data_IF_801049131012
#
_entry.id   IF_801049131012
#
_cell.length_a   1.000
_cell.length_b   1.000
_cell.length_c   1.000
_cell.angle_alpha   90.00
_cell.angle_beta   90.00
_cell.angle_gamma   90.00
#
_symmetry.space_group_name_H-M   'P 1'
#
loop_
_entity.id
_entity.type
_entity.pdbx_description
1 polymer ?
2 non-polymer ?
3 non-polymer ?
4 water ?
#
# COMPACT_ATOMS: atom_id res chain seq x y z
N UNK A 4 -5.76 7.79 30.05
CA UNK A 4 -4.77 7.25 29.04
C UNK A 4 -5.04 7.86 27.65
N UNK A 5 -4.13 8.70 27.13
CA UNK A 5 -4.43 9.52 25.96
C UNK A 5 -4.48 8.67 24.69
N UNK A 6 -5.22 9.15 23.69
CA UNK A 6 -5.26 8.50 22.37
C UNK A 6 -4.01 8.89 21.60
N UNK A 7 -3.44 7.96 20.81
CA UNK A 7 -2.21 8.26 20.12
C UNK A 7 -2.47 9.16 18.91
N UNK A 8 -1.44 9.94 18.55
CA UNK A 8 -1.41 10.81 17.36
C UNK A 8 -0.62 10.10 16.26
N UNK A 9 0.20 9.13 16.64
CA UNK A 9 1.06 8.35 15.71
C UNK A 9 1.18 6.92 16.24
N UNK A 10 1.25 5.96 15.32
CA UNK A 10 1.51 4.54 15.63
C UNK A 10 2.62 4.08 14.73
N UNK A 11 3.24 2.98 15.10
CA UNK A 11 4.20 2.33 14.20
C UNK A 11 3.60 1.01 13.73
N UNK A 12 3.85 0.75 12.47
CA UNK A 12 3.30 -0.39 11.71
C UNK A 12 4.48 -1.16 11.12
N UNK A 13 4.55 -2.47 11.39
CA UNK A 13 5.46 -3.41 10.75
C UNK A 13 4.72 -4.07 9.59
N UNK A 14 5.38 -4.10 8.44
CA UNK A 14 4.96 -4.85 7.26
C UNK A 14 6.01 -5.90 6.96
N UNK A 15 5.62 -7.17 6.85
CA UNK A 15 6.56 -8.23 6.45
C UNK A 15 6.00 -8.89 5.21
N UNK A 16 6.84 -9.23 4.26
CA UNK A 16 6.45 -10.09 3.12
C UNK A 16 7.50 -11.18 2.99
N UNK A 17 7.04 -12.41 2.90
CA UNK A 17 7.96 -13.55 2.75
C UNK A 17 7.30 -14.59 1.87
N UNK A 18 7.95 -14.91 0.79
CA UNK A 18 7.58 -16.09 -0.02
C UNK A 18 8.35 -17.27 0.59
N UNK A 19 7.62 -18.18 1.22
CA UNK A 19 8.21 -19.24 2.07
C UNK A 19 8.64 -20.43 1.21
N UNK A 20 8.39 -20.46 -0.08
CA UNK A 20 8.88 -21.54 -0.94
C UNK A 20 8.33 -22.90 -0.53
N UNK A 21 7.12 -22.91 0.03
CA UNK A 21 6.39 -24.17 0.38
C UNK A 21 7.23 -25.00 1.39
N UNK A 22 8.04 -24.34 2.22
CA UNK A 22 8.81 -25.02 3.29
C UNK A 22 8.42 -24.43 4.61
N UNK A 23 8.40 -25.21 5.70
CA UNK A 23 8.21 -24.62 7.00
C UNK A 23 9.38 -23.72 7.38
N UNK A 24 9.09 -22.75 8.25
CA UNK A 24 10.10 -21.80 8.68
C UNK A 24 11.07 -22.45 9.65
N UNK A 25 12.25 -21.83 9.84
CA UNK A 25 13.16 -22.31 10.85
C UNK A 25 12.60 -21.96 12.23
N UNK A 26 13.26 -22.43 13.27
CA UNK A 26 12.71 -22.31 14.64
C UNK A 26 12.75 -20.84 15.11
N UNK A 27 13.68 -20.03 14.64
CA UNK A 27 13.75 -18.63 15.08
C UNK A 27 13.59 -17.73 13.86
N UNK A 28 12.64 -16.81 13.94
CA UNK A 28 12.44 -15.81 12.84
C UNK A 28 12.37 -14.42 13.44
N UNK A 29 12.81 -14.24 14.67
CA UNK A 29 12.77 -12.91 15.33
C UNK A 29 13.49 -11.79 14.56
N UNK A 30 14.55 -12.10 13.81
CA UNK A 30 15.32 -11.13 13.00
C UNK A 30 14.38 -10.38 12.05
N UNK A 31 13.36 -11.06 11.56
CA UNK A 31 12.38 -10.45 10.64
C UNK A 31 11.63 -9.31 11.34
N UNK A 32 11.05 -9.59 12.52
CA UNK A 32 10.19 -8.62 13.24
C UNK A 32 11.05 -7.53 13.90
N UNK A 33 12.34 -7.76 14.06
CA UNK A 33 13.28 -6.76 14.59
C UNK A 33 13.88 -5.89 13.48
N UNK A 34 13.58 -6.15 12.22
CA UNK A 34 14.13 -5.35 11.08
C UNK A 34 15.67 -5.40 11.13
N UNK A 35 16.22 -6.61 11.24
CA UNK A 35 17.68 -6.87 11.28
C UNK A 35 18.11 -7.60 10.00
N UNK A 36 19.24 -7.21 9.44
CA UNK A 36 19.84 -7.89 8.29
C UNK A 36 20.48 -6.86 7.42
N UNK A 37 20.06 -6.81 6.15
CA UNK A 37 20.59 -5.89 5.13
C UNK A 37 19.60 -4.75 4.94
N UNK A 38 20.10 -3.63 4.42
CA UNK A 38 19.28 -2.52 3.99
C UNK A 38 19.18 -1.48 5.07
N UNK A 39 18.01 -0.85 5.18
CA UNK A 39 17.71 0.19 6.18
C UNK A 39 17.13 -0.53 7.39
N UNK A 40 17.95 -0.75 8.41
CA UNK A 40 17.64 -1.61 9.55
C UNK A 40 17.33 -0.77 10.79
N UNK A 41 16.71 -1.45 11.72
CA UNK A 41 16.21 -0.83 12.96
C UNK A 41 17.33 -0.83 14.02
N UNK A 42 17.38 0.25 14.80
CA UNK A 42 18.42 0.39 15.85
C UNK A 42 18.18 -0.64 16.96
N UNK A 43 19.28 -1.22 17.44
CA UNK A 43 19.24 -2.21 18.54
C UNK A 43 18.53 -1.65 19.77
N UNK A 44 18.59 -0.36 19.98
CA UNK A 44 18.00 0.25 21.20
C UNK A 44 16.46 0.17 21.19
N UNK A 45 15.88 -0.14 20.03
CA UNK A 45 14.41 -0.25 19.88
C UNK A 45 13.94 -1.69 19.98
N UNK A 46 14.82 -2.67 20.20
CA UNK A 46 14.41 -4.08 20.03
C UNK A 46 13.25 -4.49 20.93
N UNK A 47 13.13 -3.94 22.15
CA UNK A 47 12.06 -4.35 23.07
C UNK A 47 10.79 -3.56 22.86
N UNK A 48 10.84 -2.52 22.04
CA UNK A 48 9.68 -1.62 21.84
C UNK A 48 8.76 -2.29 20.83
N UNK A 49 7.54 -2.66 21.19
CA UNK A 49 6.65 -3.29 20.23
C UNK A 49 6.16 -2.25 19.22
N UNK A 50 6.01 -2.66 17.97
CA UNK A 50 5.18 -1.93 17.01
C UNK A 50 3.73 -2.03 17.45
N UNK A 51 2.91 -1.06 17.06
CA UNK A 51 1.49 -1.06 17.41
C UNK A 51 0.75 -2.15 16.65
N UNK A 52 1.06 -2.33 15.36
CA UNK A 52 0.38 -3.26 14.43
C UNK A 52 1.48 -3.98 13.65
N UNK A 53 1.38 -5.31 13.55
CA UNK A 53 2.21 -6.17 12.69
C UNK A 53 1.32 -6.77 11.62
N UNK A 54 1.71 -6.57 10.36
CA UNK A 54 1.02 -7.13 9.19
C UNK A 54 1.97 -8.03 8.47
N UNK A 55 1.60 -9.30 8.33
CA UNK A 55 2.51 -10.37 7.87
C UNK A 55 1.93 -11.03 6.63
N UNK A 56 2.53 -10.76 5.46
CA UNK A 56 2.11 -11.33 4.18
C UNK A 56 3.02 -12.48 3.86
N UNK A 57 2.47 -13.64 3.58
CA UNK A 57 3.23 -14.81 3.09
C UNK A 57 2.70 -15.22 1.73
N UNK A 58 3.59 -15.81 0.97
CA UNK A 58 3.27 -16.49 -0.32
C UNK A 58 3.91 -17.88 -0.29
N UNK A 59 3.33 -18.81 -1.02
CA UNK A 59 3.81 -20.21 -0.99
C UNK A 59 3.90 -20.65 0.46
N UNK A 60 2.90 -20.32 1.26
CA UNK A 60 2.88 -20.62 2.70
C UNK A 60 2.31 -22.02 2.86
N UNK A 61 3.08 -22.97 3.40
CA UNK A 61 2.60 -24.36 3.55
C UNK A 61 1.89 -24.66 4.86
N UNK A 62 1.86 -23.73 5.77
CA UNK A 62 1.34 -23.91 7.13
C UNK A 62 -0.18 -23.72 7.15
N UNK A 63 -0.81 -24.28 8.16
CA UNK A 63 -2.20 -23.93 8.49
C UNK A 63 -2.19 -22.54 9.12
N UNK A 64 -3.34 -21.89 9.14
CA UNK A 64 -3.51 -20.62 9.88
C UNK A 64 -3.14 -20.80 11.34
N UNK A 65 -3.58 -21.89 11.99
CA UNK A 65 -3.28 -22.08 13.40
C UNK A 65 -1.77 -22.18 13.59
N UNK A 66 -1.11 -23.00 12.78
CA UNK A 66 0.34 -23.24 12.89
C UNK A 66 1.10 -21.92 12.74
N UNK A 67 0.74 -21.10 11.75
CA UNK A 67 1.49 -19.84 11.52
C UNK A 67 1.21 -18.83 12.63
N UNK A 68 -0.05 -18.67 13.04
CA UNK A 68 -0.41 -17.79 14.17
C UNK A 68 0.39 -18.12 15.42
N UNK A 69 0.47 -19.42 15.74
CA UNK A 69 1.29 -19.95 16.86
C UNK A 69 2.69 -19.35 16.79
N UNK A 70 3.36 -19.55 15.65
CA UNK A 70 4.75 -19.13 15.44
C UNK A 70 4.86 -17.62 15.56
N UNK A 71 3.94 -16.89 14.94
CA UNK A 71 4.04 -15.42 14.91
C UNK A 71 3.84 -14.89 16.34
N UNK A 72 2.82 -15.33 17.02
CA UNK A 72 2.57 -14.81 18.39
C UNK A 72 3.72 -15.16 19.34
N UNK A 73 4.26 -16.36 19.22
CA UNK A 73 5.44 -16.82 20.01
C UNK A 73 6.59 -15.83 19.78
N UNK A 74 6.92 -15.59 18.51
CA UNK A 74 8.06 -14.74 18.09
C UNK A 74 7.88 -13.34 18.71
N UNK A 75 6.70 -12.74 18.57
CA UNK A 75 6.47 -11.39 19.11
C UNK A 75 6.53 -11.44 20.64
N UNK A 76 5.96 -12.46 21.26
CA UNK A 76 6.00 -12.51 22.75
C UNK A 76 7.46 -12.58 23.22
N UNK A 77 8.29 -13.38 22.55
CA UNK A 77 9.71 -13.51 22.92
C UNK A 77 10.42 -12.16 22.76
N UNK A 78 10.13 -11.42 21.70
CA UNK A 78 10.78 -10.10 21.47
C UNK A 78 10.31 -9.07 22.51
N UNK A 79 9.01 -9.00 22.74
CA UNK A 79 8.39 -7.81 23.37
C UNK A 79 7.83 -8.11 24.75
N UNK A 80 7.63 -9.38 25.07
CA UNK A 80 6.95 -9.85 26.30
C UNK A 80 5.47 -9.47 26.25
N UNK A 81 4.96 -9.13 25.07
CA UNK A 81 3.52 -8.79 24.86
C UNK A 81 2.84 -9.92 24.12
N UNK A 82 1.62 -10.25 24.54
CA UNK A 82 0.72 -11.20 23.88
C UNK A 82 -0.16 -10.43 22.91
N UNK A 83 0.17 -10.52 21.62
CA UNK A 83 -0.55 -9.72 20.60
C UNK A 83 -1.93 -10.34 20.36
N UNK A 84 -2.88 -9.51 20.00
CA UNK A 84 -4.25 -9.92 19.63
C UNK A 84 -4.33 -10.11 18.13
N UNK A 85 -5.06 -11.12 17.69
CA UNK A 85 -5.28 -11.36 16.25
C UNK A 85 -6.40 -10.47 15.73
N UNK A 86 -6.12 -9.50 14.87
CA UNK A 86 -7.12 -8.61 14.27
C UNK A 86 -7.81 -9.35 13.15
N UNK A 87 -7.04 -9.98 12.28
CA UNK A 87 -7.60 -10.64 11.10
C UNK A 87 -6.60 -11.61 10.52
N UNK A 88 -7.08 -12.65 9.91
CA UNK A 88 -6.23 -13.56 9.11
C UNK A 88 -7.05 -14.00 7.92
N UNK A 89 -6.48 -13.97 6.74
CA UNK A 89 -7.21 -14.37 5.52
C UNK A 89 -6.25 -15.06 4.55
N UNK A 90 -6.64 -16.17 3.99
CA UNK A 90 -5.80 -16.99 3.13
C UNK A 90 -6.52 -17.29 1.83
N UNK A 91 -5.84 -17.11 0.70
CA UNK A 91 -6.28 -17.56 -0.64
C UNK A 91 -5.20 -18.51 -1.13
N UNK A 92 -5.54 -19.79 -1.26
CA UNK A 92 -4.58 -20.82 -1.68
C UNK A 92 -3.41 -20.81 -0.69
N UNK A 93 -2.23 -20.40 -1.12
CA UNK A 93 -1.05 -20.34 -0.26
C UNK A 93 -0.59 -18.89 -0.05
N UNK A 94 -1.48 -17.93 -0.27
CA UNK A 94 -1.22 -16.49 -0.05
C UNK A 94 -1.96 -16.05 1.19
N UNK A 95 -1.32 -15.50 2.17
CA UNK A 95 -1.92 -15.26 3.48
C UNK A 95 -1.57 -13.88 4.01
N UNK A 96 -2.49 -13.31 4.73
CA UNK A 96 -2.23 -12.07 5.49
C UNK A 96 -2.66 -12.29 6.94
N UNK A 97 -1.81 -11.89 7.88
CA UNK A 97 -2.10 -11.88 9.33
C UNK A 97 -1.95 -10.46 9.82
N UNK A 98 -2.90 -9.97 10.58
CA UNK A 98 -2.77 -8.66 11.26
C UNK A 98 -2.85 -8.93 12.76
N UNK A 99 -1.83 -8.48 13.47
CA UNK A 99 -1.73 -8.56 14.94
C UNK A 99 -1.60 -7.16 15.50
N UNK A 100 -2.16 -6.91 16.67
CA UNK A 100 -2.08 -5.58 17.31
C UNK A 100 -1.85 -5.71 18.79
N UNK A 101 -1.23 -4.69 19.40
CA UNK A 101 -1.11 -4.57 20.87
C UNK A 101 -2.49 -4.78 21.47
N UNK A 102 -2.60 -5.46 22.64
CA UNK A 102 -3.91 -5.57 23.29
C UNK A 102 -4.61 -4.25 23.65
N UNK A 103 -3.83 -3.22 23.96
CA UNK A 103 -4.35 -1.89 24.32
C UNK A 103 -5.09 -1.28 23.13
N UNK A 104 -4.88 -1.78 21.90
CA UNK A 104 -5.58 -1.28 20.69
C UNK A 104 -6.88 -1.99 20.37
N UNK A 105 -7.26 -3.00 21.16
CA UNK A 105 -8.40 -3.86 20.79
C UNK A 105 -9.70 -3.05 20.63
N UNK A 106 -9.90 -2.04 21.50
CA UNK A 106 -11.10 -1.17 21.53
C UNK A 106 -10.84 0.12 20.73
N UNK A 107 -9.76 0.16 19.92
CA UNK A 107 -9.50 1.27 18.94
C UNK A 107 -9.74 0.75 17.52
N UNK A 108 -9.84 -0.54 17.36
CA UNK A 108 -9.89 -1.19 16.02
C UNK A 108 -11.31 -1.63 15.76
N UNK A 109 -11.87 -1.29 14.63
CA UNK A 109 -13.24 -1.68 14.30
C UNK A 109 -13.40 -1.82 12.80
N UNK A 110 -14.56 -2.23 12.32
CA UNK A 110 -14.87 -2.29 10.88
C UNK A 110 -13.80 -3.14 10.18
N UNK A 111 -13.50 -4.32 10.69
CA UNK A 111 -12.49 -5.20 10.08
C UNK A 111 -13.10 -5.83 8.86
N UNK A 112 -12.44 -5.70 7.69
CA UNK A 112 -12.85 -6.33 6.42
C UNK A 112 -11.71 -7.17 5.85
N UNK A 113 -12.04 -8.27 5.18
CA UNK A 113 -11.05 -9.13 4.48
C UNK A 113 -11.60 -9.42 3.12
N UNK A 114 -10.71 -9.61 2.16
CA UNK A 114 -11.16 -10.03 0.83
C UNK A 114 -9.99 -10.67 0.08
N UNK A 115 -10.25 -11.27 -1.05
CA UNK A 115 -9.20 -11.80 -1.93
C UNK A 115 -9.60 -11.51 -3.36
N UNK A 116 -8.63 -11.52 -4.22
CA UNK A 116 -8.82 -11.50 -5.68
C UNK A 116 -7.99 -12.59 -6.30
N UNK A 117 -8.59 -13.41 -7.17
CA UNK A 117 -7.90 -14.42 -7.96
C UNK A 117 -7.58 -13.85 -9.30
N UNK A 118 -6.30 -13.81 -9.71
CA UNK A 118 -5.96 -13.18 -11.00
C UNK A 118 -5.99 -14.23 -12.13
N UNK A 119 -5.96 -13.78 -13.37
CA UNK A 119 -5.76 -14.73 -14.48
C UNK A 119 -7.09 -15.31 -14.97
N UNK A 120 -6.99 -16.20 -15.96
CA UNK A 120 -8.14 -16.85 -16.68
C UNK A 120 -7.64 -18.23 -17.09
N UNK A 121 -8.44 -19.29 -16.81
CA UNK A 121 -8.20 -20.69 -17.22
C UNK A 121 -6.82 -21.16 -16.72
N UNK A 122 -5.87 -21.46 -17.63
CA UNK A 122 -4.44 -21.81 -17.39
C UNK A 122 -3.85 -21.02 -16.21
N UNK A 123 -4.11 -19.70 -16.19
CA UNK A 123 -3.44 -18.71 -15.29
C UNK A 123 -4.32 -18.37 -14.07
N UNK A 124 -5.51 -18.97 -13.93
CA UNK A 124 -6.29 -18.91 -12.67
C UNK A 124 -5.98 -20.15 -11.85
N UNK A 125 -5.55 -19.97 -10.60
CA UNK A 125 -5.46 -21.11 -9.65
C UNK A 125 -4.35 -20.96 -8.65
N UNK A 126 -3.38 -20.05 -8.84
CA UNK A 126 -2.50 -19.85 -7.67
C UNK A 126 -2.07 -18.42 -7.34
N UNK A 127 -2.21 -17.48 -8.28
CA UNK A 127 -1.80 -16.06 -8.10
C UNK A 127 -3.02 -15.22 -7.70
N UNK A 128 -2.76 -14.11 -7.00
CA UNK A 128 -3.81 -13.18 -6.63
C UNK A 128 -3.40 -12.43 -5.42
N UNK A 129 -4.35 -12.02 -4.64
CA UNK A 129 -4.06 -11.13 -3.50
C UNK A 129 -5.04 -11.38 -2.39
N UNK A 130 -4.62 -11.12 -1.18
CA UNK A 130 -5.50 -11.05 0.00
C UNK A 130 -5.36 -9.68 0.60
N UNK A 131 -6.36 -9.23 1.32
CA UNK A 131 -6.33 -7.92 1.93
C UNK A 131 -7.09 -7.84 3.21
N UNK A 132 -6.72 -6.87 4.01
CA UNK A 132 -7.40 -6.58 5.27
C UNK A 132 -7.56 -5.07 5.33
N UNK A 133 -8.68 -4.57 5.83
CA UNK A 133 -8.83 -3.15 6.23
C UNK A 133 -9.53 -3.02 7.56
N UNK A 134 -9.28 -1.91 8.24
CA UNK A 134 -9.99 -1.61 9.48
C UNK A 134 -9.82 -0.14 9.74
N UNK A 135 -10.61 0.32 10.70
CA UNK A 135 -10.46 1.67 11.26
C UNK A 135 -9.62 1.53 12.53
N UNK A 136 -8.68 2.44 12.72
CA UNK A 136 -7.93 2.61 13.97
C UNK A 136 -8.31 4.00 14.46
N UNK A 137 -9.15 4.06 15.49
CA UNK A 137 -9.79 5.36 15.86
C UNK A 137 -10.32 6.05 14.59
N UNK A 138 -9.95 7.28 14.27
CA UNK A 138 -10.50 8.03 13.13
C UNK A 138 -9.81 7.73 11.81
N UNK A 139 -8.86 6.79 11.79
CA UNK A 139 -7.96 6.58 10.64
C UNK A 139 -8.26 5.23 10.00
N UNK A 140 -8.41 5.22 8.69
CA UNK A 140 -8.70 3.99 7.92
C UNK A 140 -7.37 3.45 7.39
N UNK A 141 -7.17 2.15 7.56
CA UNK A 141 -5.91 1.46 7.20
C UNK A 141 -6.25 0.31 6.26
N UNK A 142 -5.55 0.18 5.16
CA UNK A 142 -5.73 -0.97 4.24
C UNK A 142 -4.39 -1.64 3.99
N UNK A 143 -4.43 -2.96 3.81
CA UNK A 143 -3.23 -3.78 3.63
C UNK A 143 -3.49 -4.82 2.57
N UNK A 144 -2.62 -4.90 1.57
CA UNK A 144 -2.77 -5.84 0.45
C UNK A 144 -1.49 -6.66 0.36
N UNK A 145 -1.64 -7.97 0.33
CA UNK A 145 -0.55 -8.92 0.06
C UNK A 145 -0.83 -9.58 -1.25
N UNK A 146 -0.05 -9.31 -2.26
CA UNK A 146 -0.25 -9.88 -3.61
C UNK A 146 0.91 -10.78 -4.00
N UNK A 147 0.61 -11.90 -4.64
CA UNK A 147 1.58 -12.77 -5.31
C UNK A 147 1.29 -12.65 -6.80
N UNK A 148 2.09 -11.91 -7.54
CA UNK A 148 1.81 -11.62 -8.95
C UNK A 148 2.48 -12.66 -9.85
N UNK A 149 2.16 -12.60 -11.13
CA UNK A 149 2.63 -13.58 -12.12
C UNK A 149 4.15 -13.60 -12.10
N UNK A 150 4.72 -14.81 -12.22
CA UNK A 150 6.19 -15.00 -12.23
C UNK A 150 6.75 -14.91 -13.66
N UNK A 151 8.06 -14.76 -13.72
CA UNK A 151 8.78 -14.86 -14.99
C UNK A 151 9.24 -13.54 -15.51
N UNK A 152 10.51 -13.50 -15.89
CA UNK A 152 11.12 -12.24 -16.34
C UNK A 152 10.39 -11.59 -17.52
N UNK A 153 9.76 -12.38 -18.39
CA UNK A 153 9.16 -11.89 -19.65
C UNK A 153 7.74 -11.38 -19.42
N UNK A 154 7.19 -11.51 -18.21
CA UNK A 154 5.74 -11.29 -17.95
C UNK A 154 5.46 -10.02 -17.14
N UNK A 155 6.24 -8.98 -17.35
CA UNK A 155 5.98 -7.73 -16.61
C UNK A 155 4.59 -7.13 -16.93
N UNK A 156 4.14 -7.25 -18.17
CA UNK A 156 2.84 -6.65 -18.57
C UNK A 156 1.72 -7.45 -17.89
N UNK A 157 1.90 -8.77 -17.68
CA UNK A 157 0.91 -9.58 -16.95
C UNK A 157 0.87 -9.15 -15.48
N UNK A 158 2.03 -8.87 -14.89
CA UNK A 158 2.05 -8.38 -13.50
C UNK A 158 1.26 -7.09 -13.46
N UNK A 159 1.47 -6.21 -14.43
CA UNK A 159 0.80 -4.89 -14.40
C UNK A 159 -0.73 -5.12 -14.48
N UNK A 160 -1.12 -6.07 -15.31
CA UNK A 160 -2.57 -6.41 -15.44
C UNK A 160 -3.06 -6.99 -14.10
N UNK A 161 -2.27 -7.86 -13.49
CA UNK A 161 -2.66 -8.41 -12.17
C UNK A 161 -2.89 -7.28 -11.16
N UNK A 162 -1.98 -6.30 -11.13
CA UNK A 162 -2.13 -5.13 -10.26
C UNK A 162 -3.48 -4.45 -10.49
N UNK A 163 -3.81 -4.18 -11.76
CA UNK A 163 -5.06 -3.43 -12.05
C UNK A 163 -6.27 -4.28 -11.63
N UNK A 164 -6.25 -5.58 -11.92
CA UNK A 164 -7.39 -6.44 -11.45
C UNK A 164 -7.52 -6.38 -9.93
N UNK A 165 -6.42 -6.51 -9.19
CA UNK A 165 -6.51 -6.52 -7.73
C UNK A 165 -7.08 -5.17 -7.24
N UNK A 166 -6.53 -4.09 -7.79
CA UNK A 166 -6.89 -2.68 -7.50
C UNK A 166 -8.40 -2.52 -7.69
N UNK A 167 -8.93 -3.08 -8.77
CA UNK A 167 -10.35 -2.93 -9.16
C UNK A 167 -11.28 -3.75 -8.29
N UNK A 168 -10.89 -4.99 -8.00
CA UNK A 168 -11.88 -5.98 -7.51
C UNK A 168 -11.76 -6.28 -6.03
N UNK A 169 -10.68 -5.84 -5.38
CA UNK A 169 -10.53 -6.15 -3.96
C UNK A 169 -11.51 -5.23 -3.22
N UNK A 170 -12.41 -5.81 -2.46
CA UNK A 170 -13.52 -5.07 -1.82
C UNK A 170 -13.23 -4.88 -0.35
N UNK A 171 -12.53 -3.80 -0.04
CA UNK A 171 -12.17 -3.47 1.36
C UNK A 171 -12.69 -2.10 1.68
N UNK A 172 -12.67 -1.74 2.96
CA UNK A 172 -13.04 -0.41 3.44
C UNK A 172 -14.52 -0.13 3.24
N UNK A 173 -14.84 1.16 3.27
CA UNK A 173 -16.23 1.66 3.41
C UNK A 173 -16.94 1.47 2.07
N UNK A 174 -17.90 0.55 2.02
CA UNK A 174 -18.66 0.22 0.77
C UNK A 174 -19.50 1.41 0.29
N UNK A 175 -19.77 2.41 1.12
CA UNK A 175 -20.46 3.64 0.70
C UNK A 175 -19.58 4.47 -0.25
N UNK A 176 -18.26 4.23 -0.22
CA UNK A 176 -17.33 4.94 -1.13
C UNK A 176 -17.37 4.30 -2.51
N UNK A 177 -18.57 4.19 -3.09
CA UNK A 177 -18.81 3.32 -4.26
C UNK A 177 -18.00 3.75 -5.46
N UNK A 178 -17.72 5.03 -5.74
CA UNK A 178 -16.90 5.36 -6.92
C UNK A 178 -15.40 5.02 -6.76
N UNK A 179 -14.98 4.65 -5.56
CA UNK A 179 -13.54 4.64 -5.21
C UNK A 179 -13.05 3.22 -5.09
N UNK A 180 -11.90 2.95 -5.65
CA UNK A 180 -11.20 1.67 -5.45
C UNK A 180 -10.31 1.74 -4.21
N UNK A 181 -9.61 0.63 -3.91
CA UNK A 181 -8.79 0.64 -2.68
C UNK A 181 -7.70 1.73 -2.69
N UNK A 182 -7.31 2.26 -3.85
CA UNK A 182 -6.24 3.28 -3.89
C UNK A 182 -6.76 4.65 -3.40
N UNK A 183 -8.04 4.76 -3.06
CA UNK A 183 -8.61 5.99 -2.47
C UNK A 183 -9.38 5.75 -1.18
N UNK A 184 -9.57 4.52 -0.74
CA UNK A 184 -10.45 4.27 0.42
C UNK A 184 -9.77 4.47 1.76
N UNK A 185 -8.45 4.57 1.84
CA UNK A 185 -7.74 4.52 3.12
C UNK A 185 -6.82 5.69 3.35
N UNK A 186 -6.78 6.12 4.59
CA UNK A 186 -5.81 7.14 5.01
C UNK A 186 -4.39 6.67 4.63
N UNK A 187 -4.10 5.43 4.96
CA UNK A 187 -2.82 4.77 4.64
C UNK A 187 -3.14 3.40 4.02
N UNK A 188 -2.60 3.14 2.82
CA UNK A 188 -2.70 1.82 2.15
C UNK A 188 -1.30 1.28 1.96
N UNK A 189 -1.05 0.07 2.44
CA UNK A 189 0.24 -0.64 2.27
C UNK A 189 0.00 -1.77 1.32
N UNK A 190 0.80 -1.88 0.27
CA UNK A 190 0.68 -2.93 -0.75
C UNK A 190 2.04 -3.63 -0.87
N UNK A 191 2.10 -4.91 -0.57
CA UNK A 191 3.34 -5.66 -0.44
C UNK A 191 3.12 -7.04 -1.02
N UNK A 192 4.19 -7.82 -1.12
CA UNK A 192 4.07 -9.19 -1.58
C UNK A 192 5.24 -9.60 -2.42
N UNK A 193 5.10 -10.81 -2.95
CA UNK A 193 5.98 -11.26 -4.05
C UNK A 193 5.43 -10.72 -5.35
N UNK A 194 5.78 -9.48 -5.62
CA UNK A 194 5.34 -8.79 -6.84
C UNK A 194 6.01 -9.35 -8.07
N UNK A 195 7.14 -10.03 -7.91
CA UNK A 195 7.72 -10.86 -8.97
C UNK A 195 8.33 -10.05 -10.10
N UNK A 196 8.53 -8.73 -9.95
CA UNK A 196 9.29 -7.99 -10.96
C UNK A 196 10.79 -8.31 -10.85
N UNK A 197 11.44 -8.37 -11.99
CA UNK A 197 12.81 -8.90 -12.11
C UNK A 197 13.76 -7.79 -12.55
N UNK A 198 15.04 -8.09 -12.41
CA UNK A 198 16.14 -7.28 -12.94
C UNK A 198 16.30 -7.73 -14.38
N UNK A 199 15.99 -6.85 -15.32
CA UNK A 199 15.90 -7.21 -16.77
C UNK A 199 17.25 -6.92 -17.43
N UNK A 200 18.19 -7.85 -17.24
CA UNK A 200 19.53 -7.84 -17.86
C UNK A 200 19.62 -9.15 -18.62
N UNK A 201 20.52 -9.24 -19.62
CA UNK A 201 20.65 -10.49 -20.36
C UNK A 201 21.07 -11.65 -19.44
N UNK A 202 20.63 -12.86 -19.75
CA UNK A 202 20.83 -14.06 -18.90
C UNK A 202 22.33 -14.40 -18.80
N UNK A 203 23.11 -14.02 -19.83
CA UNK A 203 24.57 -14.28 -19.88
C UNK A 203 25.34 -13.22 -19.07
N UNK A 204 24.65 -12.23 -18.48
CA UNK A 204 25.23 -11.34 -17.44
C UNK A 204 25.02 -11.91 -16.01
N UNK A 205 24.54 -13.13 -15.85
CA UNK A 205 24.22 -13.68 -14.51
C UNK A 205 25.42 -13.55 -13.57
N UNK A 206 26.61 -13.96 -13.99
CA UNK A 206 27.76 -14.01 -13.08
C UNK A 206 28.19 -12.56 -12.80
N UNK A 207 28.06 -11.68 -13.78
CA UNK A 207 28.39 -10.25 -13.58
C UNK A 207 27.46 -9.68 -12.52
N UNK A 208 26.16 -10.02 -12.61
CA UNK A 208 25.20 -9.55 -11.57
C UNK A 208 25.60 -10.05 -10.18
N UNK A 209 25.90 -11.32 -10.08
CA UNK A 209 26.32 -11.91 -8.78
C UNK A 209 27.53 -11.17 -8.20
N UNK A 210 28.52 -10.85 -9.03
CA UNK A 210 29.73 -10.15 -8.53
C UNK A 210 29.36 -8.71 -8.11
N UNK A 211 28.42 -8.05 -8.79
CA UNK A 211 27.94 -6.73 -8.33
C UNK A 211 27.31 -6.85 -6.94
N UNK A 212 26.47 -7.88 -6.75
CA UNK A 212 25.81 -8.10 -5.44
C UNK A 212 26.88 -8.33 -4.36
N UNK A 213 27.90 -9.14 -4.64
CA UNK A 213 29.00 -9.38 -3.66
C UNK A 213 29.74 -8.09 -3.29
N UNK A 214 29.81 -7.11 -4.20
CA UNK A 214 30.45 -5.81 -3.99
C UNK A 214 29.47 -4.83 -3.35
N UNK A 215 28.22 -5.27 -3.09
CA UNK A 215 27.16 -4.37 -2.61
C UNK A 215 27.00 -3.18 -3.53
N UNK A 216 27.15 -3.38 -4.83
CA UNK A 216 26.99 -2.30 -5.82
C UNK A 216 25.67 -2.56 -6.52
N UNK A 217 24.60 -1.94 -6.06
CA UNK A 217 23.23 -2.27 -6.54
C UNK A 217 22.79 -1.31 -7.64
N UNK A 218 23.50 -0.20 -7.91
CA UNK A 218 22.93 0.88 -8.76
C UNK A 218 22.62 0.38 -10.18
N UNK A 219 23.53 -0.33 -10.83
CA UNK A 219 23.31 -0.77 -12.23
C UNK A 219 22.34 -1.94 -12.27
N UNK A 220 22.04 -2.57 -11.12
CA UNK A 220 20.96 -3.55 -11.11
C UNK A 220 19.61 -2.86 -10.93
N UNK A 221 19.51 -1.94 -9.97
CA UNK A 221 18.22 -1.24 -9.71
C UNK A 221 17.77 -0.45 -10.94
N UNK A 222 18.71 0.08 -11.72
CA UNK A 222 18.34 0.82 -12.96
C UNK A 222 17.68 -0.13 -13.96
N UNK A 223 17.70 -1.44 -13.75
CA UNK A 223 17.03 -2.40 -14.65
C UNK A 223 15.90 -3.11 -13.92
N UNK A 224 15.61 -2.73 -12.67
CA UNK A 224 14.48 -3.36 -11.96
C UNK A 224 13.17 -3.01 -12.64
N UNK A 225 12.39 -4.01 -12.98
CA UNK A 225 11.16 -3.78 -13.78
C UNK A 225 10.14 -2.99 -12.99
N UNK A 226 10.03 -3.16 -11.68
CA UNK A 226 9.04 -2.39 -10.93
C UNK A 226 9.43 -0.90 -10.93
N UNK A 227 10.70 -0.56 -10.67
CA UNK A 227 11.12 0.85 -10.73
C UNK A 227 10.89 1.40 -12.15
N UNK A 228 11.22 0.67 -13.21
CA UNK A 228 11.11 1.25 -14.56
C UNK A 228 9.65 1.32 -14.92
N UNK A 229 8.83 0.32 -14.62
CA UNK A 229 7.38 0.39 -14.91
C UNK A 229 6.72 1.55 -14.15
N UNK A 230 7.11 1.76 -12.90
CA UNK A 230 6.59 2.88 -12.08
C UNK A 230 6.99 4.20 -12.75
N UNK A 231 8.25 4.33 -13.18
CA UNK A 231 8.73 5.62 -13.76
C UNK A 231 7.97 5.90 -15.05
N UNK A 232 7.55 4.87 -15.80
CA UNK A 232 6.78 5.07 -17.05
C UNK A 232 5.28 5.08 -16.78
N UNK A 233 4.87 5.11 -15.52
CA UNK A 233 3.46 5.24 -15.10
C UNK A 233 2.63 4.07 -15.66
N UNK A 234 3.21 2.88 -15.64
CA UNK A 234 2.53 1.65 -16.11
C UNK A 234 1.89 0.89 -14.96
N UNK A 235 2.26 1.18 -13.71
CA UNK A 235 1.80 0.41 -12.53
C UNK A 235 2.08 1.23 -11.26
N UNK A 236 1.34 0.99 -10.22
CA UNK A 236 1.56 1.59 -8.91
C UNK A 236 1.64 3.11 -9.01
N UNK A 237 0.79 3.71 -9.82
CA UNK A 237 0.80 5.18 -9.93
C UNK A 237 0.43 5.77 -8.56
N UNK A 238 1.20 6.76 -8.13
CA UNK A 238 0.98 7.52 -6.88
C UNK A 238 1.25 6.69 -5.66
N UNK A 239 1.99 5.60 -5.77
CA UNK A 239 2.53 4.90 -4.58
C UNK A 239 3.97 5.28 -4.36
N UNK A 240 4.45 5.08 -3.14
CA UNK A 240 5.85 5.35 -2.70
C UNK A 240 6.53 4.01 -2.39
N UNK A 241 7.86 3.97 -2.54
CA UNK A 241 8.67 2.86 -2.06
C UNK A 241 9.95 3.49 -1.54
N UNK A 242 10.42 2.98 -0.40
CA UNK A 242 11.73 3.39 0.19
C UNK A 242 12.85 2.91 -0.74
N UNK A 243 13.96 3.66 -0.78
CA UNK A 243 15.13 3.23 -1.56
C UNK A 243 15.56 1.85 -1.09
N UNK A 244 15.87 1.00 -2.05
CA UNK A 244 16.37 -0.38 -1.83
C UNK A 244 17.87 -0.34 -1.62
N UNK A 245 18.30 -0.85 -0.49
CA UNK A 245 19.75 -0.84 -0.12
C UNK A 245 20.15 -2.22 0.38
N UNK A 246 19.39 -3.26 0.04
CA UNK A 246 19.63 -4.67 0.42
C UNK A 246 19.77 -5.45 -0.88
N UNK A 247 20.43 -6.59 -0.79
CA UNK A 247 20.67 -7.43 -1.97
C UNK A 247 19.37 -7.99 -2.47
N UNK A 248 19.31 -8.36 -3.76
CA UNK A 248 18.17 -9.10 -4.28
C UNK A 248 17.77 -10.26 -3.38
N UNK A 249 16.45 -10.44 -3.19
CA UNK A 249 15.90 -11.39 -2.21
C UNK A 249 15.52 -12.73 -2.84
N UNK A 250 15.77 -12.87 -4.13
CA UNK A 250 15.42 -14.08 -4.91
C UNK A 250 16.51 -14.20 -5.97
N UNK A 251 16.88 -15.38 -6.47
CA UNK A 251 16.49 -16.70 -6.03
C UNK A 251 17.70 -17.35 -5.37
N UNK A 252 17.62 -17.69 -4.10
CA UNK A 252 18.70 -18.32 -3.30
C UNK A 252 18.61 -19.84 -3.33
N UNK A 253 19.76 -20.48 -3.28
CA UNK A 253 19.86 -21.88 -2.81
C UNK A 253 19.37 -21.91 -1.36
N UNK A 254 18.56 -22.89 -1.02
CA UNK A 254 18.07 -23.00 0.37
C UNK A 254 19.20 -23.42 1.32
N UNK A 255 19.08 -23.04 2.57
CA UNK A 255 19.88 -23.44 3.77
C UNK A 255 21.20 -22.66 3.81
N UNK A 256 21.48 -21.79 2.82
CA UNK A 256 22.58 -20.78 2.88
C UNK A 256 22.02 -19.45 2.36
N UNK A 257 22.76 -18.34 2.43
CA UNK A 257 22.49 -17.18 1.55
C UNK A 257 23.70 -16.91 0.67
N UNK A 258 24.59 -17.88 0.51
CA UNK A 258 25.88 -17.62 -0.18
C UNK A 258 25.74 -17.77 -1.69
N UNK A 259 24.63 -18.37 -2.16
CA UNK A 259 24.47 -18.74 -3.57
C UNK A 259 23.10 -18.32 -4.09
N UNK A 260 23.13 -17.60 -5.19
CA UNK A 260 21.98 -17.34 -6.06
C UNK A 260 21.89 -18.50 -7.05
N UNK A 261 20.71 -19.11 -7.13
CA UNK A 261 20.40 -20.23 -8.03
C UNK A 261 19.60 -19.67 -9.20
N UNK A 262 20.26 -19.30 -10.26
CA UNK A 262 19.62 -18.58 -11.37
C UNK A 262 19.44 -19.42 -12.64
N UNK A 263 20.16 -20.54 -12.76
CA UNK A 263 20.23 -21.32 -14.03
C UNK A 263 18.89 -21.99 -14.29
N UNK A 264 18.56 -22.21 -15.57
CA UNK A 264 17.29 -22.87 -15.96
C UNK A 264 17.36 -24.35 -15.57
N UNK A 265 16.25 -24.86 -15.11
CA UNK A 265 16.09 -26.25 -14.62
C UNK A 265 14.69 -26.75 -15.01
N UNK A 266 14.49 -28.08 -15.10
CA UNK A 266 13.13 -28.58 -15.39
C UNK A 266 12.16 -28.01 -14.35
N UNK A 267 12.58 -27.96 -13.09
CA UNK A 267 11.77 -27.45 -11.95
C UNK A 267 11.36 -25.99 -12.16
N UNK A 268 12.10 -25.22 -12.96
CA UNK A 268 11.72 -23.80 -13.25
C UNK A 268 11.02 -23.65 -14.59
N UNK A 269 10.62 -24.74 -15.25
CA UNK A 269 10.07 -24.61 -16.60
C UNK A 269 11.11 -24.19 -17.59
N UNK A 270 12.37 -24.49 -17.32
CA UNK A 270 13.51 -24.08 -18.16
C UNK A 270 13.55 -22.57 -18.28
N UNK A 271 13.29 -21.89 -17.16
CA UNK A 271 13.36 -20.41 -17.03
C UNK A 271 14.58 -20.04 -16.18
N UNK A 272 15.26 -18.97 -16.58
CA UNK A 272 16.31 -18.34 -15.76
C UNK A 272 15.63 -17.49 -14.70
N UNK A 273 16.22 -17.51 -13.52
CA UNK A 273 15.80 -16.60 -12.42
C UNK A 273 17.00 -15.75 -12.03
N UNK A 274 17.33 -14.74 -12.82
CA UNK A 274 18.43 -13.84 -12.45
C UNK A 274 18.04 -13.20 -11.11
N UNK A 275 19.03 -12.89 -10.26
CA UNK A 275 18.78 -12.27 -8.95
C UNK A 275 17.90 -11.02 -9.13
N UNK A 276 16.86 -10.95 -8.32
CA UNK A 276 15.81 -9.95 -8.44
C UNK A 276 15.26 -9.52 -7.09
N UNK A 277 14.72 -8.31 -7.10
CA UNK A 277 13.98 -7.79 -5.94
C UNK A 277 12.49 -8.13 -6.12
N UNK A 278 12.17 -9.41 -5.98
CA UNK A 278 10.74 -9.84 -6.15
C UNK A 278 9.85 -9.30 -5.03
N UNK A 279 10.40 -9.08 -3.84
CA UNK A 279 9.67 -9.01 -2.55
C UNK A 279 9.67 -7.56 -2.08
N UNK A 280 8.53 -6.90 -2.04
CA UNK A 280 8.52 -5.42 -2.00
C UNK A 280 7.45 -4.94 -1.06
N UNK A 281 7.60 -3.70 -0.59
CA UNK A 281 6.59 -2.99 0.19
C UNK A 281 6.45 -1.59 -0.37
N UNK A 282 5.24 -1.25 -0.72
CA UNK A 282 4.90 0.10 -1.22
C UNK A 282 3.74 0.65 -0.40
N UNK A 283 3.55 1.96 -0.45
CA UNK A 283 2.43 2.55 0.28
C UNK A 283 1.88 3.76 -0.44
N UNK A 284 0.70 4.14 -0.05
CA UNK A 284 0.05 5.36 -0.54
C UNK A 284 -0.74 5.90 0.63
N UNK A 285 -0.51 7.14 1.01
CA UNK A 285 -1.26 7.78 2.09
C UNK A 285 -1.89 9.04 1.52
N UNK A 286 -3.02 9.44 2.12
CA UNK A 286 -3.69 10.69 1.72
C UNK A 286 -2.68 11.83 1.82
N UNK A 287 -2.94 12.92 1.03
CA UNK A 287 -2.05 14.07 1.04
C UNK A 287 -1.91 14.69 2.43
N UNK A 288 -0.66 15.03 2.77
CA UNK A 288 -0.27 15.76 3.99
C UNK A 288 -0.60 14.97 5.25
N UNK A 289 -0.70 13.64 5.17
CA UNK A 289 -0.75 12.82 6.38
C UNK A 289 0.68 12.34 6.65
N UNK A 290 1.09 12.37 7.90
CA UNK A 290 2.42 11.90 8.31
C UNK A 290 2.56 10.40 8.00
N UNK A 291 3.59 10.04 7.24
CA UNK A 291 3.96 8.62 7.06
C UNK A 291 5.44 8.62 6.77
N UNK A 292 6.21 7.93 7.56
CA UNK A 292 7.67 7.90 7.41
C UNK A 292 8.15 6.47 7.50
N UNK A 293 8.82 6.01 6.45
CA UNK A 293 9.47 4.67 6.49
C UNK A 293 10.69 4.70 7.41
N UNK A 294 10.68 3.84 8.43
CA UNK A 294 11.75 3.74 9.44
C UNK A 294 12.74 2.61 9.11
N UNK A 295 12.31 1.61 8.33
CA UNK A 295 13.20 0.48 7.98
C UNK A 295 12.68 -0.14 6.67
N UNK A 296 13.57 -0.71 5.89
CA UNK A 296 13.20 -1.40 4.64
C UNK A 296 14.40 -2.26 4.31
N UNK A 297 14.29 -3.55 4.49
CA UNK A 297 15.45 -4.44 4.34
C UNK A 297 15.08 -5.88 4.26
N UNK A 298 16.06 -6.73 4.27
CA UNK A 298 15.83 -8.19 4.21
C UNK A 298 16.57 -8.86 5.34
N UNK A 299 16.10 -10.01 5.78
CA UNK A 299 16.86 -10.79 6.78
C UNK A 299 17.95 -11.58 6.06
N UNK A 300 19.00 -11.89 6.83
CA UNK A 300 20.17 -12.65 6.35
C UNK A 300 20.21 -14.07 6.94
N UNK A 301 19.43 -14.36 7.98
CA UNK A 301 19.59 -15.59 8.78
C UNK A 301 18.38 -16.53 8.67
N UNK A 302 17.42 -16.26 7.79
CA UNK A 302 16.22 -17.13 7.58
C UNK A 302 16.38 -17.70 6.16
N UNK A 303 16.67 -19.00 6.07
CA UNK A 303 17.24 -19.62 4.82
C UNK A 303 16.43 -20.83 4.36
N UNK A 304 15.22 -21.05 4.89
CA UNK A 304 14.39 -22.23 4.51
C UNK A 304 13.80 -22.06 3.12
N UNK A 305 13.65 -20.82 2.64
CA UNK A 305 13.06 -20.53 1.33
C UNK A 305 14.10 -20.10 0.32
N UNK A 306 13.74 -20.12 -0.94
CA UNK A 306 14.54 -19.52 -2.03
C UNK A 306 14.33 -17.99 -2.08
N UNK A 307 13.47 -17.43 -1.24
CA UNK A 307 13.40 -15.98 -0.99
C UNK A 307 13.83 -15.66 0.42
N UNK A 308 14.43 -14.49 0.64
CA UNK A 308 14.58 -13.96 1.99
C UNK A 308 13.37 -13.11 2.34
N UNK A 309 12.98 -13.14 3.61
CA UNK A 309 11.96 -12.23 4.11
C UNK A 309 12.36 -10.76 3.96
N UNK A 310 11.38 -9.93 3.71
CA UNK A 310 11.53 -8.47 3.65
C UNK A 310 10.70 -7.83 4.76
N UNK A 311 11.25 -6.82 5.38
CA UNK A 311 10.57 -6.02 6.41
C UNK A 311 10.52 -4.56 5.97
N UNK A 312 9.50 -3.89 6.43
CA UNK A 312 9.41 -2.43 6.35
C UNK A 312 8.65 -1.97 7.58
N UNK A 313 9.07 -0.87 8.15
CA UNK A 313 8.31 -0.27 9.27
C UNK A 313 8.05 1.19 8.98
N UNK A 314 6.96 1.67 9.57
CA UNK A 314 6.45 3.00 9.32
C UNK A 314 5.94 3.65 10.60
N UNK A 315 6.16 4.96 10.70
CA UNK A 315 5.46 5.82 11.67
C UNK A 315 4.33 6.51 10.91
N UNK A 316 3.06 6.27 11.30
CA UNK A 316 1.86 6.69 10.57
C UNK A 316 1.01 7.56 11.49
N UNK A 317 0.65 8.75 10.98
CA UNK A 317 -0.29 9.62 11.70
C UNK A 317 -1.66 9.01 11.78
N UNK A 318 -2.27 9.16 12.97
CA UNK A 318 -3.64 8.71 13.24
C UNK A 318 -4.36 9.84 13.96
N UNK A 319 -5.65 9.79 13.84
CA UNK A 319 -6.54 10.78 14.49
C UNK A 319 -7.50 10.09 15.44
N UNK A 320 -8.08 10.87 16.35
CA UNK A 320 -9.01 10.41 17.42
C UNK A 320 -10.40 10.18 16.83
N UNK A 321 -11.25 9.46 17.57
CA UNK A 321 -12.69 9.32 17.26
C UNK A 321 -13.40 10.54 17.85
N UNK A 322 -13.46 11.65 17.10
CA UNK A 322 -13.90 12.98 17.58
C UNK A 322 -15.41 13.02 17.90
N UNK A 323 -15.74 13.48 19.12
CA UNK A 323 -17.12 13.85 19.56
C UNK A 323 -17.13 15.36 19.88
N UNK A 324 -18.16 16.08 19.44
CA UNK A 324 -18.48 17.43 19.97
C UNK A 324 -19.94 17.44 20.48
N UNK A 325 -20.37 18.58 20.99
CA UNK A 325 -21.76 18.83 21.49
C UNK A 325 -22.72 18.62 20.32
N UNK A 326 -22.27 18.95 19.09
CA UNK A 326 -23.02 18.84 17.81
C UNK A 326 -22.72 17.48 17.15
N UNK A 327 -21.87 17.43 16.11
CA UNK A 327 -21.56 16.16 15.43
C UNK A 327 -20.79 15.22 16.35
N UNK A 328 -20.91 13.87 16.21
CA UNK A 328 -21.80 13.20 15.24
C UNK A 328 -23.33 13.18 15.49
N UNK A 329 -24.10 13.22 14.40
CA UNK A 329 -25.57 13.09 14.42
C UNK A 329 -26.28 14.39 14.21
N UNK A 330 -25.50 15.41 13.83
CA UNK A 330 -25.99 16.71 13.36
C UNK A 330 -24.79 17.39 12.68
N UNK A 331 -25.02 18.49 11.97
CA UNK A 331 -23.94 19.36 11.43
C UNK A 331 -23.48 20.31 12.55
N UNK A 332 -22.29 20.89 12.41
CA UNK A 332 -21.85 22.08 13.18
C UNK A 332 -21.82 23.25 12.20
N UNK A 333 -22.86 24.08 12.21
CA UNK A 333 -23.13 25.14 11.20
C UNK A 333 -22.05 26.23 11.27
N UNK A 334 -21.11 26.12 12.20
CA UNK A 334 -19.92 27.01 12.28
C UNK A 334 -18.90 26.57 11.22
N UNK A 335 -19.07 25.38 10.65
CA UNK A 335 -18.16 24.78 9.63
C UNK A 335 -18.71 24.89 8.22
N UNK A 336 -17.84 25.17 7.24
CA UNK A 336 -18.19 25.04 5.82
C UNK A 336 -16.94 24.87 4.94
N UNK A 337 -17.14 24.16 3.84
CA UNK A 337 -16.12 23.97 2.76
C UNK A 337 -16.72 24.47 1.46
N UNK A 338 -16.07 25.47 0.87
CA UNK A 338 -16.48 26.05 -0.44
C UNK A 338 -15.38 25.73 -1.45
N UNK A 339 -15.78 25.20 -2.60
CA UNK A 339 -14.92 25.00 -3.81
C UNK A 339 -15.20 26.16 -4.78
N UNK A 340 -14.19 26.98 -5.09
CA UNK A 340 -14.29 28.16 -5.99
C UNK A 340 -13.59 27.84 -7.32
N UNK A 341 -14.21 28.18 -8.45
CA UNK A 341 -13.50 28.29 -9.74
C UNK A 341 -12.82 26.94 -10.01
N UNK A 342 -13.53 25.87 -9.76
CA UNK A 342 -12.93 24.53 -9.97
C UNK A 342 -13.17 24.08 -11.40
N UNK A 343 -12.19 23.34 -11.93
CA UNK A 343 -12.41 22.67 -13.22
C UNK A 343 -11.66 21.36 -13.25
N UNK A 344 -12.28 20.43 -13.95
CA UNK A 344 -11.71 19.10 -14.23
C UNK A 344 -11.18 19.14 -15.66
N UNK A 345 -10.02 18.58 -15.87
CA UNK A 345 -9.46 18.38 -17.21
C UNK A 345 -9.45 16.87 -17.42
N UNK A 346 -10.15 16.37 -18.45
CA UNK A 346 -10.26 14.91 -18.63
C UNK A 346 -9.65 14.47 -19.94
N UNK A 347 -9.05 13.30 -19.93
CA UNK A 347 -8.45 12.69 -21.14
C UNK A 347 -9.51 12.01 -22.01
N UNK A 348 -10.76 11.88 -21.56
CA UNK A 348 -11.86 11.22 -22.31
C UNK A 348 -12.19 11.88 -23.64
N UNK A 349 -12.64 11.05 -24.59
CA UNK A 349 -13.18 11.51 -25.91
C UNK A 349 -14.70 11.69 -25.81
N UNK A 350 -15.32 11.17 -24.74
CA UNK A 350 -16.78 11.24 -24.49
C UNK A 350 -17.24 12.70 -24.51
N UNK A 351 -18.52 12.96 -24.80
CA UNK A 351 -19.11 14.34 -24.77
C UNK A 351 -20.33 14.40 -23.84
N UNK A 352 -20.57 13.41 -22.98
CA UNK A 352 -21.59 13.47 -21.90
C UNK A 352 -21.37 14.75 -21.06
N UNK A 353 -22.39 15.20 -20.35
CA UNK A 353 -22.20 16.12 -19.21
C UNK A 353 -21.64 15.31 -18.04
N UNK A 354 -21.00 16.02 -17.12
CA UNK A 354 -20.43 15.41 -15.90
C UNK A 354 -20.89 16.18 -14.68
N UNK A 355 -20.96 15.46 -13.57
CA UNK A 355 -21.22 16.02 -12.22
C UNK A 355 -20.14 15.48 -11.29
N UNK A 356 -20.04 16.09 -10.11
CA UNK A 356 -19.09 15.62 -9.07
C UNK A 356 -19.84 14.95 -7.94
N UNK A 357 -19.16 14.05 -7.26
CA UNK A 357 -19.57 13.63 -5.89
C UNK A 357 -18.43 13.92 -4.94
N UNK A 358 -18.76 14.46 -3.76
CA UNK A 358 -17.81 14.76 -2.69
C UNK A 358 -18.09 13.74 -1.60
N UNK A 359 -17.12 12.92 -1.24
CA UNK A 359 -17.26 11.93 -0.16
C UNK A 359 -16.27 12.22 0.96
N UNK A 360 -16.72 12.18 2.20
CA UNK A 360 -15.81 12.38 3.33
C UNK A 360 -16.52 11.97 4.60
N UNK A 361 -15.77 11.35 5.50
CA UNK A 361 -16.21 11.01 6.89
C UNK A 361 -16.65 12.28 7.62
N UNK A 362 -16.18 13.46 7.18
CA UNK A 362 -16.57 14.73 7.85
C UNK A 362 -17.97 15.18 7.40
N UNK A 363 -18.59 14.50 6.45
CA UNK A 363 -19.97 14.80 5.95
C UNK A 363 -20.94 13.73 6.44
N UNK A 364 -22.21 14.08 6.63
CA UNK A 364 -23.21 13.06 7.06
C UNK A 364 -23.39 12.04 5.93
N UNK A 365 -23.35 12.48 4.69
CA UNK A 365 -23.38 11.61 3.52
C UNK A 365 -22.82 12.36 2.32
N UNK A 366 -22.58 11.65 1.24
CA UNK A 366 -21.89 12.28 0.08
C UNK A 366 -22.79 13.33 -0.54
N UNK A 367 -22.16 14.21 -1.29
CA UNK A 367 -22.83 15.40 -1.91
C UNK A 367 -22.61 15.36 -3.40
N UNK A 368 -23.70 15.47 -4.15
CA UNK A 368 -23.71 15.42 -5.64
C UNK A 368 -23.92 16.83 -6.18
N UNK A 369 -22.98 17.33 -6.99
CA UNK A 369 -23.03 18.67 -7.61
C UNK A 369 -24.02 18.65 -8.78
N UNK A 370 -24.31 19.86 -9.25
CA UNK A 370 -24.91 20.14 -10.58
C UNK A 370 -23.91 19.71 -11.65
N UNK A 371 -24.39 19.56 -12.87
CA UNK A 371 -23.52 19.31 -14.03
C UNK A 371 -22.60 20.51 -14.26
N UNK A 372 -21.37 20.26 -14.68
CA UNK A 372 -20.46 21.31 -15.11
C UNK A 372 -20.73 21.74 -16.55
N UNK A 373 -19.99 22.75 -16.98
CA UNK A 373 -20.02 23.33 -18.35
C UNK A 373 -18.81 22.83 -19.14
N UNK A 374 -19.05 21.99 -20.14
CA UNK A 374 -17.99 21.42 -21.01
C UNK A 374 -17.44 22.51 -21.94
N UNK A 375 -16.11 22.64 -22.01
CA UNK A 375 -15.42 23.45 -23.05
C UNK A 375 -14.36 22.54 -23.67
N UNK A 376 -13.93 22.83 -24.89
CA UNK A 376 -12.76 22.19 -25.56
C UNK A 376 -11.49 22.91 -25.08
N UNK A 377 -10.52 22.18 -24.52
CA UNK A 377 -9.15 22.66 -24.24
C UNK A 377 -8.32 22.81 -25.52
N UNK A 378 -7.39 23.76 -25.55
CA UNK A 378 -6.59 24.13 -26.75
C UNK A 378 -5.92 22.89 -27.36
N UNK A 379 -5.34 22.01 -26.54
CA UNK A 379 -4.49 20.87 -26.99
C UNK A 379 -5.36 19.61 -27.16
N UNK A 380 -6.69 19.74 -27.31
CA UNK A 380 -7.60 18.65 -27.72
C UNK A 380 -8.12 17.80 -26.56
N UNK A 381 -8.52 18.40 -25.42
CA UNK A 381 -8.99 17.67 -24.21
C UNK A 381 -10.36 18.21 -23.75
N UNK A 382 -10.99 17.53 -22.80
CA UNK A 382 -12.25 18.04 -22.23
C UNK A 382 -11.96 18.82 -20.93
N UNK A 383 -12.44 20.06 -20.85
CA UNK A 383 -12.40 20.87 -19.61
C UNK A 383 -13.85 20.99 -19.16
N UNK A 384 -14.10 20.58 -17.93
CA UNK A 384 -15.44 20.67 -17.32
C UNK A 384 -15.36 21.76 -16.27
N UNK A 385 -16.06 22.88 -16.48
CA UNK A 385 -16.01 24.06 -15.57
C UNK A 385 -17.16 23.96 -14.57
N UNK A 386 -16.93 24.19 -13.28
CA UNK A 386 -18.01 24.14 -12.27
C UNK A 386 -18.37 25.52 -11.72
N UNK A 387 -17.50 26.48 -11.96
CA UNK A 387 -17.75 27.89 -11.62
C UNK A 387 -17.75 28.08 -10.11
N UNK A 388 -18.77 28.77 -9.62
CA UNK A 388 -19.06 28.97 -8.19
C UNK A 388 -20.39 28.26 -7.93
N UNK A 389 -20.70 27.25 -8.75
CA UNK A 389 -21.97 26.49 -8.74
C UNK A 389 -21.92 25.38 -7.68
N UNK A 390 -20.74 25.00 -7.18
CA UNK A 390 -20.61 23.74 -6.37
C UNK A 390 -21.30 23.91 -5.01
N UNK A 391 -21.92 22.83 -4.49
CA UNK A 391 -22.65 22.91 -3.22
C UNK A 391 -21.68 23.26 -2.08
N UNK A 392 -22.10 24.11 -1.13
CA UNK A 392 -21.33 24.38 0.10
C UNK A 392 -21.39 23.13 0.98
N UNK A 393 -20.26 22.53 1.37
CA UNK A 393 -20.26 21.28 2.16
C UNK A 393 -20.33 21.65 3.65
N UNK A 394 -21.12 20.89 4.37
CA UNK A 394 -21.46 21.15 5.79
C UNK A 394 -20.90 20.03 6.63
N UNK A 395 -19.70 20.21 7.20
CA UNK A 395 -19.11 19.17 8.02
C UNK A 395 -19.88 19.06 9.33
N UNK A 396 -19.73 17.88 9.93
CA UNK A 396 -20.45 17.40 11.14
C UNK A 396 -19.84 18.04 12.38
N UNK A 397 -18.58 18.43 12.25
CA UNK A 397 -17.76 19.01 13.35
C UNK A 397 -17.00 20.21 12.76
N UNK A 398 -16.96 21.35 13.45
CA UNK A 398 -16.35 22.60 12.93
C UNK A 398 -15.00 22.87 13.58
N UNK A 399 -14.67 22.13 14.64
CA UNK A 399 -13.43 22.30 15.41
C UNK A 399 -12.28 22.18 14.42
N UNK A 400 -11.36 23.17 14.33
CA UNK A 400 -10.24 23.11 13.40
C UNK A 400 -9.29 21.94 13.71
N UNK A 401 -9.15 21.54 14.97
CA UNK A 401 -8.31 20.36 15.34
C UNK A 401 -8.82 19.07 14.69
N UNK A 402 -10.10 19.04 14.38
CA UNK A 402 -10.68 17.88 13.64
C UNK A 402 -10.62 18.20 12.15
N UNK A 403 -11.14 19.35 11.74
CA UNK A 403 -11.49 19.54 10.32
C UNK A 403 -10.22 19.62 9.48
N UNK A 404 -9.16 20.23 9.98
CA UNK A 404 -7.93 20.42 9.18
C UNK A 404 -7.26 19.06 8.95
N UNK A 405 -7.62 18.02 9.70
CA UNK A 405 -7.05 16.67 9.52
C UNK A 405 -7.86 15.83 8.53
N UNK A 406 -8.92 16.39 7.95
CA UNK A 406 -9.83 15.59 7.10
C UNK A 406 -9.44 15.71 5.62
N UNK A 407 -10.10 14.91 4.81
CA UNK A 407 -9.85 14.79 3.36
C UNK A 407 -11.20 14.68 2.66
N UNK A 408 -11.28 15.27 1.46
CA UNK A 408 -12.46 15.18 0.58
C UNK A 408 -12.10 14.34 -0.63
N UNK A 409 -12.74 13.18 -0.79
CA UNK A 409 -12.65 12.39 -2.03
C UNK A 409 -13.57 13.03 -3.05
N UNK A 410 -13.09 13.09 -4.30
CA UNK A 410 -13.88 13.64 -5.44
C UNK A 410 -13.96 12.60 -6.54
N UNK A 411 -15.17 12.35 -7.03
CA UNK A 411 -15.42 11.55 -8.24
C UNK A 411 -16.10 12.45 -9.24
N UNK A 412 -15.63 12.39 -10.50
CA UNK A 412 -16.34 13.06 -11.61
C UNK A 412 -17.05 11.94 -12.37
N UNK A 413 -18.39 12.07 -12.49
CA UNK A 413 -19.27 11.00 -13.02
C UNK A 413 -20.01 11.52 -14.26
N UNK A 414 -20.19 10.63 -15.22
CA UNK A 414 -21.01 10.87 -16.43
C UNK A 414 -22.49 10.97 -16.03
N UNK A 415 -23.17 12.03 -16.46
CA UNK A 415 -24.65 12.17 -16.30
C UNK A 415 -25.36 11.03 -17.05
N UNK A 416 -24.82 10.56 -18.16
CA UNK A 416 -25.48 9.55 -19.02
C UNK A 416 -25.40 8.18 -18.37
N UNK A 417 -24.29 7.83 -17.70
CA UNK A 417 -24.07 6.43 -17.24
C UNK A 417 -23.91 6.36 -15.73
N UNK A 418 -23.71 7.49 -15.07
CA UNK A 418 -23.37 7.60 -13.62
C UNK A 418 -22.09 6.80 -13.30
N UNK A 419 -21.24 6.53 -14.26
CA UNK A 419 -19.95 5.83 -14.08
C UNK A 419 -18.93 6.93 -13.77
N UNK A 420 -18.02 6.64 -12.83
CA UNK A 420 -16.88 7.54 -12.52
C UNK A 420 -15.86 7.51 -13.65
N UNK A 421 -15.47 8.69 -14.11
CA UNK A 421 -14.40 8.88 -15.10
C UNK A 421 -13.10 9.24 -14.39
N UNK A 422 -13.13 9.57 -13.08
CA UNK A 422 -11.91 9.95 -12.39
C UNK A 422 -12.17 10.18 -10.92
N UNK A 423 -11.19 9.80 -10.12
CA UNK A 423 -11.27 9.89 -8.66
C UNK A 423 -9.98 10.55 -8.16
N UNK A 424 -10.10 11.35 -7.11
CA UNK A 424 -8.95 12.01 -6.48
C UNK A 424 -9.26 12.43 -5.06
N UNK A 425 -8.32 13.10 -4.42
CA UNK A 425 -8.46 13.40 -2.98
C UNK A 425 -7.85 14.76 -2.71
N UNK A 426 -8.53 15.56 -1.93
CA UNK A 426 -8.07 16.91 -1.49
C UNK A 426 -7.89 16.91 0.03
N UNK A 427 -6.73 17.32 0.51
CA UNK A 427 -6.53 17.50 1.97
C UNK A 427 -7.15 18.83 2.41
N UNK A 428 -7.68 18.83 3.64
CA UNK A 428 -8.11 20.10 4.30
C UNK A 428 -7.03 20.65 5.23
N UNK A 429 -5.82 20.10 5.18
CA UNK A 429 -4.64 20.60 5.94
C UNK A 429 -4.13 21.87 5.26
N UNK A 430 -4.89 22.96 5.39
CA UNK A 430 -4.61 24.21 4.66
C UNK A 430 -3.67 25.13 5.42
N UNK A 431 -3.01 26.01 4.67
CA UNK A 431 -2.10 27.04 5.22
C UNK A 431 -2.88 28.12 5.99
N UNK A 432 -4.17 28.21 5.78
CA UNK A 432 -5.04 29.30 6.29
C UNK A 432 -6.50 28.88 6.21
N UNK A 433 -7.36 29.42 7.08
CA UNK A 433 -8.83 29.28 7.00
C UNK A 433 -9.40 30.65 6.57
N UNK A 434 -10.64 30.63 6.09
CA UNK A 434 -11.37 31.83 5.65
C UNK A 434 -10.56 32.53 4.54
N UNK A 435 -9.85 31.77 3.72
CA UNK A 435 -8.87 32.30 2.74
C UNK A 435 -8.98 31.43 1.49
N UNK A 436 -9.10 32.02 0.29
CA UNK A 436 -9.16 31.23 -0.97
C UNK A 436 -7.76 30.70 -1.20
N UNK A 437 -7.62 29.37 -1.35
CA UNK A 437 -6.30 28.75 -1.52
C UNK A 437 -6.35 27.75 -2.67
N UNK A 438 -5.27 27.62 -3.45
CA UNK A 438 -5.27 26.65 -4.54
C UNK A 438 -5.39 25.21 -4.02
N UNK A 439 -6.15 24.40 -4.75
CA UNK A 439 -6.23 22.93 -4.51
C UNK A 439 -6.01 22.22 -5.83
N UNK A 440 -5.61 20.96 -5.75
CA UNK A 440 -5.26 20.17 -6.93
C UNK A 440 -5.31 18.70 -6.54
N UNK A 441 -5.81 17.86 -7.43
CA UNK A 441 -5.53 16.39 -7.33
C UNK A 441 -5.45 15.88 -8.76
N UNK A 442 -4.58 14.90 -9.03
CA UNK A 442 -4.74 14.08 -10.23
C UNK A 442 -6.04 13.28 -10.07
N UNK A 443 -6.60 12.89 -11.20
CA UNK A 443 -7.76 11.99 -11.25
C UNK A 443 -7.29 10.70 -11.87
N UNK A 444 -7.72 9.59 -11.28
CA UNK A 444 -7.47 8.26 -11.84
C UNK A 444 -8.76 7.49 -11.97
N UNK A 445 -8.74 6.45 -12.82
CA UNK A 445 -9.84 5.47 -12.85
C UNK A 445 -9.21 4.13 -13.13
N UNK A 446 -9.61 3.13 -12.36
CA UNK A 446 -8.94 1.82 -12.37
C UNK A 446 -7.43 2.04 -12.17
N UNK A 447 -7.06 3.04 -11.38
CA UNK A 447 -5.65 3.28 -11.00
C UNK A 447 -4.81 3.93 -12.07
N UNK A 448 -5.37 4.23 -13.26
CA UNK A 448 -4.64 4.93 -14.32
C UNK A 448 -5.09 6.38 -14.42
N UNK A 449 -4.17 7.22 -14.85
CA UNK A 449 -4.42 8.68 -14.92
C UNK A 449 -5.50 8.97 -15.96
N UNK A 450 -6.54 9.71 -15.60
CA UNK A 450 -7.64 10.10 -16.52
C UNK A 450 -7.81 11.60 -16.61
N UNK A 451 -7.08 12.34 -15.80
CA UNK A 451 -7.30 13.79 -15.77
C UNK A 451 -6.80 14.43 -14.51
N UNK A 452 -7.31 15.62 -14.28
CA UNK A 452 -6.93 16.48 -13.14
C UNK A 452 -8.11 17.31 -12.66
N UNK A 453 -8.06 17.67 -11.37
CA UNK A 453 -9.08 18.56 -10.77
C UNK A 453 -8.31 19.65 -10.04
N UNK A 454 -8.65 20.91 -10.35
CA UNK A 454 -7.94 22.03 -9.69
C UNK A 454 -8.90 23.18 -9.51
N UNK A 455 -8.59 24.03 -8.57
CA UNK A 455 -9.47 25.18 -8.28
C UNK A 455 -8.98 25.82 -7.03
N UNK A 456 -9.90 26.43 -6.29
CA UNK A 456 -9.59 27.01 -4.98
C UNK A 456 -10.59 26.50 -3.96
N UNK A 457 -10.18 26.53 -2.71
CA UNK A 457 -11.02 26.12 -1.56
C UNK A 457 -11.05 27.30 -0.59
N UNK A 458 -12.07 27.34 0.22
CA UNK A 458 -12.22 28.28 1.36
C UNK A 458 -12.86 27.46 2.47
N UNK A 459 -12.10 27.26 3.55
CA UNK A 459 -12.52 26.45 4.70
C UNK A 459 -12.85 27.36 5.87
N UNK A 460 -14.08 27.24 6.38
CA UNK A 460 -14.54 27.89 7.63
C UNK A 460 -14.51 26.85 8.75
N UNK A 461 -13.80 27.15 9.85
CA UNK A 461 -13.81 26.32 11.06
C UNK A 461 -14.40 27.19 12.16
N UNK A 462 -14.58 26.63 13.35
CA UNK A 462 -15.06 27.39 14.53
C UNK A 462 -14.01 28.41 15.00
N UNK A 463 -12.76 28.34 14.57
CA UNK A 463 -11.72 29.30 15.07
C UNK A 463 -11.41 30.40 14.02
X LIG B 1 -11.64 1.52 6.68
X LIG B 1 -18.24 -0.37 7.03
X LIG B 1 -16.53 1.49 7.33
X LIG B 1 -16.86 0.16 6.99
X LIG B 1 -15.80 -0.64 6.61
X LIG B 1 -19.37 0.50 7.36
X LIG B 1 -19.94 1.16 6.11
X LIG B 1 -18.53 -1.56 4.89
X LIG B 1 -12.74 1.35 6.79
X LIG B 1 -18.50 -1.66 6.41
X LIG B 1 -14.23 1.01 6.89
X LIG B 1 -15.21 1.91 7.28
X LIG B 1 -20.15 0.17 4.97
X LIG B 1 -14.57 -0.22 6.56
X LIG B 1 -18.94 -0.31 4.43
X LIG C 1 -7.66 10.43 9.02
X LIG C 1 -6.95 10.02 10.26
X LIG C 1 -6.65 11.68 8.34
X LIG C 1 -9.00 11.52 9.55
X LIG D 1 -12.29 9.94 4.17
X LIG D 1 -13.10 11.03 4.85
X LIG D 1 -13.50 8.75 3.62
X LIG D 1 -11.95 10.56 2.58
X LIG E 1 -4.40 11.63 -5.55
X LIG E 1 -5.31 10.62 -4.86
X LIG E 1 -2.79 10.91 -5.60
X LIG E 1 -4.06 12.91 -4.37
#
# INVERSE_FOLDING_TARGET
SMEQPEPDMITIFIGTWNMGNAPPPKKITSWFLSKGQGKTRDDSADYIPHDIYVIGTQEDPLSEKEWLEILKHSLQEITSVTFKTVAIHTLWNIRIVVLAKPEHENRISHICTDNVKTGIANTLGNKGAVGVSFMFNGTSLGFVNSHLTSGSEKKLRRNQNYMNILRFLALGDKKLSPFNITHRFTHLFWFGDLNYRVDLPTWEAETIIQKIKQQQYADLLSHDQLLTERREQKVFLHFEEEEITFAPTYRFERLTRDKYAYTKQKATGMKYNLPSWCDRVLWKSYPLVHVVCQSYGSTSDIMTSDHSPVFATFEAGVTSQFVSKNGPGTVDSQGQIEFLRCYATLKTKSQTKFYLEFHSSCLESFVKSQEGENEEGSEGELVVKFGETLPKLKPIISDPEYLLDQHILISIKSSDSDESYGEGCIALRLEATETQLPIYTPLTHHGELTGHFQGEIKLQTSQ
NTG N1 N3 C4 C5 C6 C7 C8 C10 C1 C11 C2 C3 C9 N2 O1
DMS S O C1 C2
DMS S O C1 C2
DMS S O C1 C2
#
